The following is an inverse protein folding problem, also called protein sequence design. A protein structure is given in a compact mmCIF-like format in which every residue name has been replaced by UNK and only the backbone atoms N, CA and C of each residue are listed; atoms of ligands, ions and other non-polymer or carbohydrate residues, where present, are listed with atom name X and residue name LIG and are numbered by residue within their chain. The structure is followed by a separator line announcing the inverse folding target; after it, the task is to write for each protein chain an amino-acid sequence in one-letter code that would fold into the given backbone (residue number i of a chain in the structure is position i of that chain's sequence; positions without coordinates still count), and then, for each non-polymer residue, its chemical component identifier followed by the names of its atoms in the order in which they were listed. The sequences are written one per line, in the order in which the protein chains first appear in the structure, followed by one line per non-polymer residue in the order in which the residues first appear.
data_IF_198874680911
#
_entry.id   IF_198874680911
#
_cell.length_a   1.000
_cell.length_b   1.000
_cell.length_c   1.000
_cell.angle_alpha   90.00
_cell.angle_beta   90.00
_cell.angle_gamma   90.00
#
_symmetry.space_group_name_H-M   'P 1'
#
loop_
_entity.id
_entity.type
_entity.pdbx_description
1 polymer ?
#
# COMPACT_ATOMS: atom_id res chain seq x y z
N UNK A 1 2.73 -0.07 12.01
CA UNK A 1 3.36 -0.30 13.05
C UNK A 1 2.84 -1.63 13.92
N UNK A 2 3.14 -2.00 14.46
CA UNK A 2 2.91 -3.31 15.29
C UNK A 2 1.74 -2.63 16.54
N UNK A 3 0.80 -2.75 16.52
CA UNK A 3 -0.34 -2.25 17.68
C UNK A 3 -0.43 -3.36 18.76
N UNK A 4 -1.59 -2.70 20.11
CA UNK A 4 -1.58 -3.21 21.18
C UNK A 4 -1.88 -4.52 21.08
N UNK A 5 -2.22 -5.28 19.94
CA UNK A 5 -3.27 -5.98 20.33
C UNK A 5 -2.02 -7.14 19.70
N UNK A 6 -1.08 -6.74 18.42
CA UNK A 6 -0.12 -7.74 18.06
C UNK A 6 0.72 -8.47 19.00
N UNK A 7 1.54 -7.47 19.86
CA UNK A 7 1.78 -7.85 21.65
C UNK A 7 1.36 -8.92 22.36
N UNK A 8 0.01 -9.01 22.47
CA UNK A 8 -0.62 -9.40 23.79
C UNK A 8 0.04 -10.48 23.94
N UNK A 9 0.11 -11.56 23.10
CA UNK A 9 0.47 -13.11 23.37
C UNK A 9 2.11 -13.15 23.39
N UNK A 10 3.13 -11.71 23.03
CA UNK A 10 4.46 -11.89 23.15
C UNK A 10 5.22 -11.54 24.35
N UNK A 11 6.19 -12.86 24.67
CA UNK A 11 7.68 -12.59 25.83
C UNK A 11 8.03 -11.40 25.41
N UNK A 12 7.53 -10.49 25.87
CA UNK A 12 8.48 -9.14 25.61
C UNK A 12 10.18 -9.16 26.10
N UNK A 13 10.25 -9.93 27.16
CA UNK A 13 11.91 -10.06 27.35
C UNK A 13 12.45 -10.67 26.41
N UNK A 14 12.06 -11.53 25.94
CA UNK A 14 12.56 -12.72 24.74
C UNK A 14 12.57 -11.78 23.41
N UNK A 15 11.52 -10.73 22.87
CA UNK A 15 11.77 -10.34 21.91
C UNK A 15 12.40 -9.46 21.98
N UNK A 16 13.28 -8.63 23.55
CA UNK A 16 13.66 -7.28 23.32
C UNK A 16 15.34 -7.92 23.47
N UNK A 17 15.45 -9.22 23.61
CA UNK A 17 16.64 -9.39 23.88
C UNK A 17 17.20 -10.16 21.97
N UNK A 18 15.75 -10.92 21.33
CA UNK A 18 16.00 -11.07 20.17
C UNK A 18 16.59 -9.71 19.69
N UNK A 19 16.37 -8.40 19.61
CA UNK A 19 16.39 -7.19 19.22
C UNK A 19 17.99 -6.98 19.61
N UNK A 20 18.49 -7.20 20.87
CA UNK A 20 19.97 -7.06 21.45
C UNK A 20 20.86 -8.22 20.46
N UNK A 21 20.22 -9.33 20.36
CA UNK A 21 21.26 -10.18 20.21
C UNK A 21 21.49 -10.27 19.02
N UNK A 22 20.47 -10.44 18.10
CA UNK A 22 20.50 -10.11 15.97
C UNK A 22 21.20 -8.45 15.13
N UNK A 23 21.18 -7.93 16.61
CA UNK A 23 21.77 -6.10 15.71
C UNK A 23 22.98 -7.07 14.99
N UNK A 24 22.74 -6.20 13.65
CA UNK A 24 24.60 -6.54 12.79
C UNK A 24 24.74 -5.08 12.73
N UNK A 25 25.62 -5.22 13.82
CA UNK A 25 26.54 -4.09 14.21
C UNK A 25 26.02 -2.68 14.63
N UNK A 26 27.01 -1.70 14.58
CA UNK A 26 27.05 0.08 15.07
C UNK A 26 25.70 0.29 13.68
N UNK A 27 25.98 -0.32 12.38
CA UNK A 27 25.25 1.13 11.59
C UNK A 27 23.86 0.14 11.25
N UNK A 28 23.32 -1.04 11.45
CA UNK A 28 21.87 -1.38 11.54
C UNK A 28 20.60 -1.06 12.13
N UNK A 29 19.97 0.13 10.93
CA UNK A 29 18.76 1.64 11.40
C UNK A 29 18.18 1.09 11.24
N UNK A 30 17.88 -0.10 10.17
CA UNK A 30 16.31 -0.59 9.59
C UNK A 30 16.08 -1.96 11.10
N UNK A 31 17.03 -2.13 11.38
CA UNK A 31 17.13 -2.85 12.89
C UNK A 31 16.51 -2.37 13.74
N UNK A 32 17.69 -0.88 14.45
CA UNK A 32 17.02 -0.22 15.28
C UNK A 32 15.71 0.23 15.37
N UNK A 33 15.44 0.60 14.04
CA UNK A 33 13.70 1.18 13.69
C UNK A 33 13.08 0.18 13.81
N UNK A 34 12.85 -0.95 13.42
CA UNK A 34 12.05 -2.31 13.72
C UNK A 34 12.19 -2.21 15.81
N UNK A 35 12.97 -2.12 16.12
CA UNK A 35 13.37 -2.24 17.50
C UNK A 35 12.73 -1.34 18.45
N UNK A 36 12.44 -0.23 18.17
CA UNK A 36 12.30 0.89 18.05
C UNK A 36 10.30 1.17 18.13
N UNK A 37 10.28 0.61 16.66
CA UNK A 37 8.52 -0.14 16.70
C UNK A 37 8.19 -0.99 18.06
N UNK A 38 8.61 -1.96 18.31
CA UNK A 38 8.25 -2.86 19.51
C UNK A 38 8.16 -2.14 20.66
N UNK A 39 9.23 -1.52 21.21
CA UNK A 39 9.34 -0.86 22.18
C UNK A 39 8.51 0.28 22.15
N UNK A 40 7.27 0.84 21.01
CA UNK A 40 6.55 2.08 21.18
C UNK A 40 5.49 1.20 21.61
N UNK A 41 5.04 -0.28 20.93
CA UNK A 41 3.92 -0.01 21.21
C UNK A 41 3.71 -1.15 22.68
N UNK A 42 4.99 -1.60 22.90
CA UNK A 42 5.16 -1.82 24.76
C UNK A 42 4.73 -0.49 25.71
N UNK A 43 5.63 0.48 24.94
CA UNK A 43 5.76 1.93 25.92
C UNK A 43 6.54 2.85 24.77
N UNK A 44 5.69 4.14 24.43
CA UNK A 44 6.59 4.98 23.99
C UNK A 44 7.44 5.99 25.09
N UNK A 45 7.36 5.38 26.14
CA UNK A 45 8.76 6.09 27.45
C UNK A 45 10.08 5.29 27.22
N UNK A 46 9.77 3.66 27.10
CA UNK A 46 10.87 3.12 26.47
C UNK A 46 11.51 2.95 25.47
N UNK A 47 10.60 3.42 24.34
CA UNK A 47 11.07 3.48 23.25
C UNK A 47 12.12 4.74 23.08
N UNK A 48 11.73 5.82 23.43
CA UNK A 48 12.36 7.13 23.69
C UNK A 48 13.80 7.21 24.46
N UNK A 49 13.33 6.20 25.52
CA UNK A 49 15.40 5.67 26.49
C UNK A 49 15.90 5.04 25.50
N UNK A 50 15.28 4.12 24.78
CA UNK A 50 16.45 2.77 23.95
C UNK A 50 16.66 4.43 22.43
N UNK A 51 15.54 5.01 21.82
CA UNK A 51 16.06 5.81 20.94
C UNK A 51 17.64 6.91 21.41
N UNK A 52 17.42 7.46 22.43
CA UNK A 52 18.58 8.19 22.99
C UNK A 52 19.97 7.20 22.81
N UNK A 53 19.85 6.21 23.31
CA UNK A 53 21.10 5.48 23.47
C UNK A 53 21.65 4.98 21.82
N UNK A 54 20.96 5.01 20.90
CA UNK A 54 21.25 4.91 19.17
C UNK A 54 21.91 5.70 19.15
N UNK A 55 21.22 7.48 19.77
CA UNK A 55 21.62 8.82 18.87
C UNK A 55 23.28 8.92 19.97
N UNK A 56 23.20 8.49 21.08
CA UNK A 56 24.00 8.97 21.71
C UNK A 56 25.63 8.02 21.32
N UNK A 57 25.24 6.57 20.79
CA UNK A 57 26.51 5.94 19.95
C UNK A 57 26.76 6.36 18.98
N UNK A 58 25.17 7.14 17.78
CA UNK A 58 25.82 7.51 16.21
C UNK A 58 24.81 8.62 16.23
N UNK A 59 25.66 9.89 16.20
CA UNK A 59 24.78 11.14 16.07
C UNK A 59 24.32 11.76 14.76
N UNK A 60 25.22 10.60 13.55
CA UNK A 60 25.32 11.43 12.46
C UNK A 60 24.05 10.75 11.37
N UNK A 61 23.52 9.75 12.21
CA UNK A 61 22.71 8.82 11.68
C UNK A 61 21.17 9.71 11.47
N UNK A 62 20.56 9.80 10.01
CA UNK A 62 19.39 10.63 9.94
C UNK A 62 18.57 9.60 10.11
N UNK A 63 18.15 8.27 9.79
CA UNK A 63 16.94 7.50 10.51
C UNK A 63 16.45 7.53 11.96
N UNK A 64 18.03 7.37 12.42
CA UNK A 64 17.50 7.30 14.16
C UNK A 64 17.24 8.80 14.48
N UNK A 65 17.43 9.63 13.71
CA UNK A 65 17.27 11.54 14.36
C UNK A 65 15.70 11.26 13.74
N UNK A 66 15.01 10.92 12.54
CA UNK A 66 13.63 10.77 12.02
C UNK A 66 13.14 9.85 12.71
N UNK A 67 13.60 8.75 13.46
CA UNK A 67 12.95 7.90 14.27
C UNK A 67 12.31 8.49 15.46
N UNK A 68 13.12 8.98 16.31
CA UNK A 68 13.61 9.97 17.41
C UNK A 68 12.22 11.30 17.54
N UNK A 69 12.58 11.94 16.42
CA UNK A 69 11.37 13.24 16.42
C UNK A 69 10.02 12.18 16.11
N UNK A 70 9.52 11.39 15.48
CA UNK A 70 8.43 10.47 15.42
C UNK A 70 7.91 10.01 16.67
N UNK A 71 9.01 9.81 17.54
CA UNK A 71 8.60 9.28 19.12
C UNK A 71 7.83 9.96 19.53
N UNK A 72 8.51 11.45 19.92
CA UNK A 72 8.06 12.92 20.54
C UNK A 72 7.44 13.04 19.65
N UNK A 73 7.05 13.23 18.69
CA UNK A 73 5.10 13.50 18.11
C UNK A 73 4.19 12.19 19.01
N UNK A 74 4.58 11.20 18.49
CA UNK A 74 3.93 9.78 19.18
C UNK A 74 3.54 10.29 20.51
N UNK A 75 4.05 10.76 21.13
CA UNK A 75 3.72 11.35 22.40
C UNK A 75 3.31 12.21 22.66
N UNK A 76 2.76 13.39 21.61
CA UNK A 76 2.14 14.37 21.51
C UNK A 76 3.25 16.05 21.67
N UNK A 77 4.27 15.70 22.01
CA UNK A 77 5.53 16.86 22.17
C UNK A 77 6.56 17.10 20.48
N UNK A 78 5.22 17.78 19.92
CA UNK A 78 5.31 18.49 18.51
C UNK A 78 6.63 19.56 19.05
N UNK A 79 6.74 20.18 20.30
CA UNK A 79 7.42 21.16 20.02
C UNK A 79 9.23 20.25 20.08
N UNK A 80 9.00 19.46 21.16
CA UNK A 80 10.35 18.31 21.08
C UNK A 80 10.52 17.82 20.08
N UNK A 81 9.67 17.76 18.71
CA UNK A 81 10.34 17.32 17.62
C UNK A 81 10.49 18.18 16.71
N UNK A 82 10.31 19.53 17.04
CA UNK A 82 10.96 20.63 15.97
C UNK A 82 12.24 20.96 16.48
N UNK A 83 12.14 21.42 17.90
CA UNK A 83 14.03 21.55 18.08
C UNK A 83 14.93 19.88 17.21
N UNK A 84 14.21 18.66 17.37
CA UNK A 84 15.01 17.95 16.80
C UNK A 84 15.09 17.84 15.42
N UNK A 85 14.09 18.35 14.91
CA UNK A 85 14.37 18.95 12.84
C UNK A 85 15.12 19.88 13.20
N UNK A 86 15.13 21.26 13.83
CA UNK A 86 15.99 22.52 13.72
C UNK A 86 17.23 21.55 13.60
N UNK A 87 17.09 21.03 14.74
CA UNK A 87 18.82 20.45 14.97
C UNK A 87 19.58 19.62 14.03
N UNK A 88 19.05 18.53 13.54
CA UNK A 88 19.70 18.13 12.51
C UNK A 88 19.70 18.35 11.30
N UNK A 89 18.28 19.43 10.75
CA UNK A 89 18.52 19.79 9.49
C UNK A 89 19.06 21.26 9.61
N UNK A 90 18.86 21.93 10.53
CA UNK A 90 19.69 23.88 9.99
C UNK A 90 20.98 23.58 11.03
N UNK A 91 20.78 23.51 12.32
CA UNK A 91 22.30 23.42 13.16
C UNK A 91 23.19 22.34 12.70
N UNK A 92 23.04 21.11 12.66
CA UNK A 92 23.87 19.96 11.83
C UNK A 92 24.10 20.07 10.07
N UNK A 93 23.38 21.14 9.59
CA UNK A 93 23.36 20.98 8.17
C UNK A 93 24.95 20.68 7.23
N UNK A 94 24.60 19.81 6.70
CA UNK A 94 25.97 19.12 5.70
C UNK A 94 25.97 20.62 4.07
N UNK A 95 27.20 20.95 3.86
CA UNK A 95 27.16 21.46 2.58
C UNK A 95 26.42 20.40 1.24
N UNK A 96 26.45 18.85 0.97
CA UNK A 96 25.92 18.28 0.27
C UNK A 96 24.78 17.66 0.87
N UNK A 97 23.48 17.34 0.62
CA UNK A 97 22.19 16.52 1.22
C UNK A 97 22.82 15.87 1.87
N UNK A 98 22.34 15.01 2.43
CA UNK A 98 22.59 13.59 2.96
C UNK A 98 21.36 12.64 2.54
N UNK A 99 21.67 11.34 2.36
CA UNK A 99 20.79 10.63 1.84
C UNK A 99 19.28 10.97 3.19
N UNK A 100 17.90 10.74 2.36
CA UNK A 100 16.89 10.34 3.22
C UNK A 100 16.91 12.41 3.90
N UNK A 101 17.62 12.66 3.90
CA UNK A 101 17.40 14.35 4.35
C UNK A 101 16.27 14.96 4.16
N UNK A 102 15.58 14.92 2.95
CA UNK A 102 14.54 14.93 2.53
C UNK A 102 13.43 14.29 3.27
N UNK A 103 13.53 13.32 3.55
CA UNK A 103 12.61 12.38 3.80
C UNK A 103 12.41 13.22 5.38
N UNK A 104 13.03 13.63 6.37
CA UNK A 104 12.92 14.57 7.70
C UNK A 104 12.54 15.95 7.57
N UNK A 105 12.90 16.48 5.99
CA UNK A 105 12.35 17.83 5.87
C UNK A 105 10.38 17.61 5.66
N UNK A 106 10.14 16.66 4.61
CA UNK A 106 8.48 16.01 4.70
C UNK A 106 8.18 15.48 5.93
N UNK A 107 8.62 14.99 7.20
CA UNK A 107 8.14 15.02 7.86
C UNK A 107 8.10 15.95 9.32
N UNK A 108 8.79 17.23 8.92
CA UNK A 108 8.84 18.19 10.02
C UNK A 108 7.58 18.84 9.40
N UNK A 109 7.22 18.82 7.75
CA UNK A 109 6.26 19.88 7.25
C UNK A 109 4.73 19.37 7.57
N UNK A 110 4.85 17.47 7.75
CA UNK A 110 3.46 17.23 7.83
C UNK A 110 3.35 17.06 9.18
N UNK A 111 4.27 17.49 10.08
CA UNK A 111 4.18 18.04 11.87
C UNK A 111 3.53 19.02 11.96
N UNK A 112 4.17 20.19 11.29
CA UNK A 112 3.46 21.47 11.31
C UNK A 112 2.39 21.69 10.77
N UNK A 113 1.67 20.93 9.81
CA UNK A 113 0.48 20.98 9.05
C UNK A 113 -0.41 20.41 9.72
N UNK A 114 -0.03 19.38 10.57
CA UNK A 114 -1.00 18.67 11.18
C UNK A 114 -1.18 19.23 12.69
N UNK A 115 -0.49 20.60 12.75
CA UNK A 115 -0.46 21.05 13.80
C UNK A 115 -1.65 22.43 13.74
N UNK A 116 -1.62 22.59 12.63
CA UNK A 116 -2.70 23.78 12.09
C UNK A 116 -1.75 25.10 12.11
N UNK A 117 -0.39 24.91 11.88
CA UNK A 117 0.70 26.03 12.34
C UNK A 117 0.96 25.98 10.22
N UNK A 118 -0.12 26.76 9.84
CA UNK A 118 0.00 27.18 8.29
C UNK A 118 1.66 27.49 7.86
N UNK A 119 1.57 29.06 8.15
CA UNK A 119 3.20 29.65 8.09
C UNK A 119 4.20 29.11 8.58
N UNK A 120 4.02 28.25 9.83
CA UNK A 120 5.61 27.19 10.64
C UNK A 120 5.66 26.49 8.98
N UNK A 121 4.46 25.10 9.15
CA UNK A 121 4.73 24.48 8.05
C UNK A 121 5.13 24.89 6.61
N UNK A 122 4.84 26.06 5.86
CA UNK A 122 5.54 26.95 4.88
C UNK A 122 6.70 26.64 5.60
N UNK A 123 7.00 28.12 6.69
CA UNK A 123 8.73 28.22 7.09
C UNK A 123 9.90 27.28 7.09
N UNK A 124 9.71 25.75 8.35
CA UNK A 124 10.05 24.41 8.07
C UNK A 124 9.88 23.53 7.00
N UNK A 125 8.89 23.42 6.03
CA UNK A 125 8.35 22.38 4.74
C UNK A 125 8.75 23.40 3.98
N UNK A 126 7.65 24.03 3.48
CA UNK A 126 7.85 24.44 1.72
C UNK A 126 8.73 25.76 2.07
N UNK A 127 8.69 26.95 2.70
CA UNK A 127 9.55 27.88 2.63
C UNK A 127 11.07 28.00 1.96
N UNK A 128 11.37 26.64 2.64
CA UNK A 128 13.01 25.98 2.41
C UNK A 128 13.32 24.92 1.68
N UNK A 129 12.74 23.91 1.23
CA UNK A 129 12.31 23.29 -0.11
C UNK A 129 12.15 24.33 -1.01
N UNK A 130 11.28 24.89 -1.35
CA UNK A 130 11.00 26.06 -2.29
C UNK A 130 12.00 27.37 -1.98
N UNK A 131 12.96 27.67 -1.13
CA UNK A 131 13.71 28.72 -1.45
C UNK A 131 15.22 27.48 -1.87
N UNK A 132 14.87 26.41 -2.08
CA UNK A 132 15.80 25.70 -3.09
C UNK A 132 15.42 24.96 -4.41
N UNK A 133 13.82 25.34 -4.52
CA UNK A 133 13.07 24.57 -5.23
C UNK A 133 12.25 26.01 -6.30
N UNK A 134 11.79 27.04 -6.00
CA UNK A 134 11.33 28.35 -6.25
C UNK A 134 11.71 29.43 -7.04
N UNK A 135 13.56 29.29 -6.87
CA UNK A 135 14.06 30.33 -7.85
C UNK A 135 14.02 29.39 -9.19
N UNK A 136 13.14 28.24 -9.37
CA UNK A 136 13.16 27.80 -10.69
C UNK A 136 11.44 27.76 -11.13
N UNK A 137 10.77 29.14 -10.73
CA UNK A 137 9.80 29.61 -11.35
C UNK A 137 9.64 30.93 -11.61
N UNK A 138 10.84 31.61 -11.58
CA UNK A 138 10.61 33.11 -12.20
C UNK A 138 11.95 33.08 -13.76
N UNK A 139 11.15 33.31 -14.69
CA UNK A 139 11.63 33.91 -16.31
C UNK A 139 13.09 34.35 -16.24
N UNK A 140 13.92 33.78 -15.50
CA UNK A 140 15.57 34.28 -15.48
C UNK A 140 16.49 33.06 -15.80
N UNK A 141 16.75 32.87 -16.60
CA UNK A 141 18.31 32.13 -17.08
C UNK A 141 18.06 30.60 -16.62
N UNK A 142 18.43 29.53 -17.04
CA UNK A 142 19.09 28.23 -16.97
C UNK A 142 20.72 28.92 -16.97
N UNK A 143 21.27 28.62 -15.95
CA UNK A 143 22.59 27.66 -16.30
C UNK A 143 23.29 27.55 -14.70
N UNK A 144 22.75 28.46 -13.88
CA UNK A 144 23.66 28.55 -12.45
C UNK A 144 23.18 28.77 -11.00
N UNK A 145 21.72 28.15 -10.86
CA UNK A 145 21.06 28.21 -9.68
C UNK A 145 21.09 26.36 -8.79
N UNK A 146 21.41 26.75 -7.40
CA UNK A 146 21.51 25.66 -6.58
C UNK A 146 20.52 24.95 -5.90
N UNK A 147 20.44 23.75 -6.88
CA UNK A 147 19.47 22.38 -7.22
C UNK A 147 20.51 21.32 -6.63
N UNK A 148 19.85 21.15 -5.22
CA UNK A 148 20.86 20.11 -4.48
C UNK A 148 20.69 19.03 -5.18
N UNK A 149 19.72 18.47 -6.21
CA UNK A 149 19.31 17.31 -6.87
C UNK A 149 20.75 17.44 -8.59
N UNK A 150 21.14 18.64 -8.68
CA UNK A 150 22.24 18.73 -9.45
C UNK A 150 23.85 18.35 -9.00
N UNK A 151 24.18 18.55 -7.32
CA UNK A 151 25.40 18.26 -6.96
C UNK A 151 25.13 16.45 -7.07
N UNK A 152 24.24 16.08 -6.44
CA UNK A 152 24.28 14.65 -6.67
C UNK A 152 24.36 13.87 -7.97
N UNK A 153 24.69 12.87 -7.96
CA UNK A 153 24.60 12.12 -9.39
C UNK A 153 23.29 11.75 -9.69
N UNK A 154 22.52 11.69 -10.49
CA UNK A 154 21.41 11.25 -11.12
C UNK A 154 21.57 9.75 -10.92
N UNK A 155 20.84 8.54 -10.95
CA UNK A 155 20.49 7.09 -10.28
C UNK A 155 21.09 6.80 -9.28
N UNK A 156 21.84 8.01 -8.18
CA UNK A 156 22.52 7.51 -6.86
C UNK A 156 20.69 7.35 -6.14
N UNK A 157 21.08 6.51 -5.29
CA UNK A 157 19.72 6.09 -4.25
C UNK A 157 19.88 7.64 -3.34
N UNK A 158 20.71 8.37 -2.87
CA UNK A 158 20.49 9.53 -2.50
C UNK A 158 19.65 10.64 -3.40
N UNK A 159 19.85 10.77 -4.46
CA UNK A 159 19.33 11.58 -5.58
C UNK A 159 17.43 11.06 -5.44
N UNK A 160 17.55 9.77 -5.60
CA UNK A 160 16.22 9.03 -5.51
C UNK A 160 15.23 9.37 -4.91
N UNK A 161 15.86 9.19 -3.82
CA UNK A 161 15.23 9.91 -1.92
C UNK A 161 14.93 11.07 -2.14
N UNK A 162 15.62 11.65 -2.79
CA UNK A 162 15.13 13.24 -2.23
C UNK A 162 14.62 14.00 -3.28
N UNK A 163 14.13 13.00 -4.53
CA UNK A 163 13.60 13.50 -5.50
C UNK A 163 12.08 12.57 -5.27
N UNK A 164 12.24 11.54 -4.98
CA UNK A 164 10.65 11.19 -4.28
C UNK A 164 10.04 11.86 -2.96
N UNK A 165 10.91 12.77 -2.23
CA UNK A 165 10.41 13.45 -1.00
C UNK A 165 9.85 15.11 -1.52
N UNK A 166 10.76 15.38 -2.44
CA UNK A 166 9.90 16.46 -3.14
C UNK A 166 8.94 16.52 -4.01
N UNK A 167 8.49 15.12 -4.52
CA UNK A 167 7.27 15.14 -5.81
C UNK A 167 6.36 15.07 -4.92
N UNK A 168 6.35 14.04 -3.72
CA UNK A 168 5.52 13.76 -2.62
C UNK A 168 5.06 15.02 -1.89
N UNK A 169 6.25 15.80 -1.42
CA UNK A 169 5.92 17.17 -1.32
C UNK A 169 5.32 17.86 -1.68
N UNK A 170 4.81 18.30 -2.79
CA UNK A 170 4.25 19.18 -4.02
C UNK A 170 2.92 18.61 -4.18
N UNK A 171 3.15 17.33 -4.19
CA UNK A 171 1.89 16.23 -4.01
C UNK A 171 0.41 16.84 -3.20
N UNK A 172 1.01 16.74 -1.92
CA UNK A 172 0.54 16.74 -0.52
C UNK A 172 0.37 18.29 -0.57
N UNK A 173 1.18 19.04 -0.60
CA UNK A 173 1.04 20.60 -0.62
C UNK A 173 -0.14 21.06 -1.23
N UNK A 174 -0.46 20.92 -3.08
CA UNK A 174 -1.14 21.33 -3.90
C UNK A 174 -2.19 20.35 -3.75
N UNK A 175 -2.60 19.17 -4.20
CA UNK A 175 -3.35 18.31 -3.68
C UNK A 175 -4.69 17.70 -2.94
N UNK A 176 -3.32 17.41 -1.64
CA UNK A 176 -4.49 16.63 -0.04
C UNK A 176 -4.46 18.20 1.02
N UNK A 177 -3.69 19.73 0.89
CA UNK A 177 -4.43 20.57 1.04
C UNK A 177 -4.90 21.44 0.38
N UNK A 178 -4.87 21.29 -0.92
CA UNK A 178 -5.86 21.98 -1.65
C UNK A 178 -5.40 23.37 -1.85
N UNK A 179 -3.80 23.70 -1.50
CA UNK A 179 -3.41 24.84 -1.48
C UNK A 179 -3.01 25.62 -3.47
N UNK A 180 -2.93 26.92 -3.58
CA UNK A 180 -2.51 26.85 -5.15
C UNK A 180 -1.47 26.86 -5.63
N UNK A 181 -0.82 25.68 -5.90
CA UNK A 181 -0.20 25.67 -7.24
C UNK A 181 -0.23 25.77 -8.54
N UNK A 182 0.15 25.55 -9.43
CA UNK A 182 0.37 25.72 -10.66
C UNK A 182 0.66 23.83 -10.72
N UNK A 183 -0.12 23.39 -11.47
CA UNK A 183 -0.34 21.79 -11.86
C UNK A 183 0.99 21.41 -12.88
N UNK A 184 1.19 22.50 -13.40
CA UNK A 184 2.53 22.18 -14.53
C UNK A 184 3.66 21.87 -13.75
N UNK A 185 3.83 22.49 -12.44
CA UNK A 185 5.06 22.14 -11.62
C UNK A 185 5.25 20.52 -10.85
N UNK A 186 4.06 20.14 -10.80
CA UNK A 186 4.51 18.62 -10.46
C UNK A 186 4.24 17.90 -11.85
N UNK A 187 4.01 18.11 -12.92
CA UNK A 187 3.68 17.12 -14.00
C UNK A 187 5.42 17.54 -14.97
N UNK A 188 5.79 18.49 -14.82
CA UNK A 188 7.06 18.53 -14.95
C UNK A 188 8.35 18.11 -14.45
N UNK A 189 8.28 18.08 -13.12
CA UNK A 189 8.93 17.34 -12.09
C UNK A 189 8.88 15.95 -12.35
N UNK A 190 7.73 15.29 -12.33
CA UNK A 190 7.69 13.96 -12.52
C UNK A 190 8.13 13.43 -13.90
N UNK A 191 7.19 13.91 -14.71
CA UNK A 191 8.07 13.48 -16.18
C UNK A 191 9.60 13.31 -16.29
N UNK A 192 10.31 14.58 -15.55
CA UNK A 192 11.81 14.59 -15.58
C UNK A 192 12.33 13.35 -14.65
N UNK A 193 11.59 13.22 -13.45
CA UNK A 193 11.79 12.25 -12.65
C UNK A 193 11.88 10.86 -13.52
N UNK A 194 10.64 10.32 -14.19
CA UNK A 194 10.82 9.43 -15.06
C UNK A 194 11.55 8.89 -15.78
N UNK A 195 12.47 9.59 -16.59
CA UNK A 195 13.63 9.48 -17.07
C UNK A 195 14.65 8.87 -16.68
N UNK A 196 14.79 9.52 -15.07
CA UNK A 196 15.87 8.67 -14.26
C UNK A 196 15.56 7.66 -13.38
N UNK A 197 14.26 7.89 -12.92
CA UNK A 197 14.02 6.35 -12.17
C UNK A 197 12.86 5.71 -12.99
N UNK A 198 12.62 5.15 -13.84
CA UNK A 198 11.23 4.62 -14.85
C UNK A 198 10.25 3.47 -13.96
N UNK A 199 11.21 3.15 -12.81
CA UNK A 199 10.94 1.85 -11.94
C UNK A 199 10.11 1.90 -10.91
N UNK A 200 10.49 3.52 -10.43
CA UNK A 200 10.27 3.37 -8.31
C UNK A 200 8.27 4.06 -8.80
N UNK A 201 7.62 2.80 -8.03
CA UNK A 201 6.50 2.95 -7.27
C UNK A 201 5.92 4.20 -7.27
N UNK A 202 6.49 4.80 -6.18
CA UNK A 202 5.57 6.08 -5.98
C UNK A 202 6.07 6.78 -7.14
N UNK A 203 6.92 7.40 -8.32
CA UNK A 203 7.52 7.89 -9.05
C UNK A 203 6.23 7.72 -9.96
N UNK A 204 6.07 6.46 -9.94
CA UNK A 204 4.98 6.12 -11.08
C UNK A 204 3.48 6.20 -11.02
N UNK A 205 3.09 6.20 -9.59
CA UNK A 205 1.89 6.46 -8.82
C UNK A 205 1.45 8.03 -8.59
N UNK A 206 2.53 8.73 -8.32
CA UNK A 206 2.17 9.90 -8.62
C UNK A 206 1.98 11.20 -9.98
N UNK A 207 2.80 10.21 -10.91
CA UNK A 207 2.54 10.28 -12.64
C UNK A 207 1.37 10.27 -12.94
N UNK A 208 0.76 8.82 -12.62
CA UNK A 208 -0.54 8.52 -12.61
C UNK A 208 -1.65 9.33 -11.95
N UNK A 209 -1.65 9.76 -10.86
CA UNK A 209 -2.46 11.01 -10.11
C UNK A 209 -2.77 11.88 -10.81
N UNK A 210 -1.27 12.93 -11.34
CA UNK A 210 -1.42 14.14 -12.17
C UNK A 210 -2.07 13.97 -13.43
N UNK A 211 -1.96 12.74 -14.55
CA UNK A 211 -2.48 12.37 -15.77
C UNK A 211 -3.67 12.14 -15.43
N UNK A 212 -4.44 11.64 -14.64
CA UNK A 212 -5.50 11.33 -14.08
C UNK A 212 -6.88 12.57 -14.27
N UNK A 213 -8.09 12.24 -15.32
CA UNK A 213 -8.65 12.93 -15.61
C UNK A 213 -8.58 14.26 -16.80
N UNK A 214 -7.41 14.26 -16.94
CA UNK A 214 -6.95 15.14 -18.25
C UNK A 214 -6.89 14.68 -19.52
N UNK A 215 -7.16 13.11 -20.04
CA UNK A 215 -7.41 13.12 -21.78
C UNK A 215 -6.08 12.38 -22.19
N UNK A 216 -5.12 13.00 -21.83
CA UNK A 216 -3.81 13.18 -22.43
C UNK A 216 -3.11 11.23 -22.86
N UNK A 217 -4.27 10.60 -22.83
CA UNK A 217 -3.91 8.64 -23.01
C UNK A 217 -2.88 8.61 -24.12
N UNK A 218 -2.97 8.99 -24.96
CA UNK A 218 -1.85 8.49 -25.61
C UNK A 218 -0.64 8.73 -25.86
N UNK A 219 -0.68 10.05 -24.81
CA UNK A 219 1.08 10.54 -24.72
C UNK A 219 1.23 9.63 -23.21
N UNK A 220 0.30 9.65 -22.57
CA UNK A 220 1.01 8.68 -21.40
C UNK A 220 1.74 7.35 -21.93
N UNK A 221 0.96 6.66 -23.28
CA UNK A 221 1.52 5.45 -23.65
C UNK A 221 2.58 5.36 -24.38
N UNK A 222 2.92 6.76 -25.22
CA UNK A 222 3.41 6.86 -25.47
C UNK A 222 4.92 7.17 -24.87
N UNK A 223 5.11 8.46 -23.83
CA UNK A 223 6.14 7.98 -22.42
C UNK A 223 6.19 7.12 -22.21
N UNK A 224 5.28 5.94 -21.83
CA UNK A 224 5.71 5.01 -20.83
C UNK A 224 6.63 3.55 -21.67
N UNK A 225 6.42 4.07 -23.30
CA UNK A 225 7.03 3.05 -24.01
C UNK A 225 6.42 1.72 -24.29
N UNK A 226 5.92 1.67 -25.74
CA UNK A 226 5.29 0.40 -26.52
C UNK A 226 6.02 -0.58 -26.82
N UNK A 227 7.46 0.12 -26.58
CA UNK A 227 8.95 -0.69 -26.84
C UNK A 227 8.79 -1.56 -26.06
N UNK A 228 8.54 -3.28 -26.49
CA UNK A 228 8.37 -4.77 -26.71
C UNK A 228 9.51 -5.24 -25.42
N UNK A 229 10.94 -4.81 -26.13
CA UNK A 229 12.14 -4.82 -26.13
C UNK A 229 12.38 -4.68 -24.66
N UNK A 230 11.75 -3.96 -23.93
CA UNK A 230 12.40 -3.30 -22.26
C UNK A 230 11.14 -4.54 -21.72
N UNK A 231 11.94 -5.21 -21.01
CA UNK A 231 11.43 -5.79 -19.73
C UNK A 231 10.44 -4.97 -18.91
N UNK A 232 9.45 -4.90 -19.00
CA UNK A 232 8.09 -4.29 -17.91
C UNK A 232 8.23 -5.26 -16.50
N UNK A 233 8.69 -4.14 -15.49
CA UNK A 233 8.78 -4.62 -13.77
C UNK A 233 7.20 -5.13 -13.54
N UNK A 234 6.96 -5.68 -12.08
CA UNK A 234 6.03 -5.76 -11.54
C UNK A 234 5.30 -4.23 -11.21
N UNK A 235 6.10 -3.38 -11.51
CA UNK A 235 4.95 -1.76 -10.82
C UNK A 235 4.53 -1.44 -12.16
N UNK A 236 5.05 -1.29 -13.14
CA UNK A 236 4.60 -1.27 -14.83
C UNK A 236 3.35 -2.10 -15.53
N UNK A 237 3.48 -3.54 -14.78
CA UNK A 237 2.13 -4.13 -15.03
C UNK A 237 1.11 -3.96 -14.25
N UNK A 238 0.88 -3.43 -12.79
CA UNK A 238 -0.11 -2.72 -11.66
C UNK A 238 -0.20 -1.65 -12.81
N UNK A 239 0.41 -0.99 -13.20
CA UNK A 239 -0.03 0.66 -13.73
C UNK A 239 -0.67 0.45 -14.67
N UNK A 240 -0.27 -0.48 -15.68
CA UNK A 240 -0.91 -1.17 -16.66
C UNK A 240 -2.87 -1.18 -16.71
N UNK A 241 -2.70 -2.38 -15.08
CA UNK A 241 -4.19 -2.74 -14.81
C UNK A 241 -5.02 -1.46 -14.53
N UNK A 242 -4.35 -0.50 -13.43
CA UNK A 242 -5.13 0.83 -12.91
C UNK A 242 -5.05 1.48 -14.04
N UNK A 243 -4.14 2.10 -15.13
CA UNK A 243 -4.46 2.67 -16.65
C UNK A 243 -6.13 2.28 -16.98
N UNK A 244 -6.16 0.81 -17.25
CA UNK A 244 -7.39 0.45 -17.83
C UNK A 244 -8.91 0.59 -17.00
N UNK A 245 -8.66 0.70 -15.53
CA UNK A 245 -9.49 1.03 -15.19
C UNK A 245 -10.41 2.62 -15.23
N UNK A 246 -9.46 3.27 -15.80
CA UNK A 246 -9.47 4.71 -15.64
C UNK A 246 -10.91 5.51 -16.73
N UNK A 247 -11.51 4.56 -17.94
CA UNK A 247 -12.08 5.25 -18.63
C UNK A 247 -13.39 3.89 -18.99
N UNK A 248 -14.46 3.99 -18.04
CA UNK A 248 -15.97 3.26 -18.21
C UNK A 248 -16.26 3.01 -19.50
N UNK A 249 -15.76 4.00 -20.72
CA UNK A 249 -16.52 4.26 -21.53
C UNK A 249 -15.90 2.85 -22.65
N UNK A 250 -14.35 2.87 -22.30
CA UNK A 250 -13.56 1.81 -23.13
C UNK A 250 -13.04 0.52 -22.60
N UNK A 251 -13.82 0.15 -21.91
CA UNK A 251 -13.15 -1.32 -20.58
C UNK A 251 -13.51 -2.28 -21.61
N UNK A 252 -13.98 -2.64 -22.71
CA UNK A 252 -14.11 -3.81 -23.21
C UNK A 252 -12.89 -3.79 -24.10
N UNK A 253 -12.41 -2.76 -24.67
CA UNK A 253 -11.09 -2.93 -25.36
C UNK A 253 -9.90 -2.37 -24.71
N UNK A 254 -10.07 -2.26 -23.75
CA UNK A 254 -8.49 -1.87 -22.35
C UNK A 254 -8.93 -3.82 -22.10
N UNK A 255 -9.88 -4.39 -21.78
CA UNK A 255 -9.57 -5.74 -21.54
C UNK A 255 -8.87 -6.49 -22.03
N UNK A 256 -8.63 -6.97 -23.35
CA UNK A 256 -7.69 -7.84 -24.00
C UNK A 256 -6.21 -7.56 -23.55
N UNK A 257 -6.23 -5.85 -23.97
CA UNK A 257 -5.00 -5.59 -23.94
C UNK A 257 -4.35 -5.71 -23.00
N UNK A 258 -4.93 -5.55 -21.37
CA UNK A 258 -4.20 -5.60 -20.24
C UNK A 258 -4.10 -6.85 -20.01
N UNK A 259 -5.07 -7.98 -20.14
CA UNK A 259 -5.49 -9.57 -19.85
C UNK A 259 -3.73 -10.06 -21.05
N UNK A 260 -3.66 -9.44 -22.00
CA UNK A 260 -2.19 -9.87 -23.14
C UNK A 260 -0.92 -9.40 -21.90
N UNK A 261 -1.23 -7.93 -21.53
CA UNK A 261 0.00 -7.73 -21.01
C UNK A 261 0.43 -8.49 -19.02
N UNK A 262 -0.81 -8.77 -18.76
CA UNK A 262 -0.96 -9.67 -17.44
C UNK A 262 -0.51 -11.19 -17.50
N UNK A 263 -0.89 -11.65 -19.20
CA UNK A 263 -0.47 -13.22 -18.99
C UNK A 263 0.68 -12.91 -19.52
N UNK A 264 1.74 -12.28 -20.41
CA UNK A 264 2.91 -12.57 -20.44
C UNK A 264 3.78 -12.02 -19.32
N UNK A 265 2.94 -11.19 -18.17
CA UNK A 265 3.63 -11.26 -16.81
C UNK A 265 3.83 -12.42 -15.82
N UNK A 266 2.42 -13.15 -16.12
CA UNK A 266 2.47 -14.42 -15.20
C UNK A 266 3.46 -15.61 -15.91
N UNK A 267 3.62 -15.76 -17.11
CA UNK A 267 4.61 -16.54 -18.14
C UNK A 267 5.97 -16.49 -17.37
N UNK A 268 6.23 -14.92 -17.39
CA UNK A 268 7.80 -15.12 -17.16
C UNK A 268 8.26 -14.98 -16.41
N UNK A 269 9.66 -15.74 -16.08
CA UNK A 269 10.35 -16.22 -15.19
C UNK A 269 10.95 -15.26 -13.90
N UNK A 270 11.47 -14.03 -13.88
CA UNK A 270 11.32 -12.84 -12.94
C UNK A 270 10.31 -12.87 -12.05
N UNK A 271 8.76 -12.88 -12.88
CA UNK A 271 7.18 -12.13 -12.52
C UNK A 271 6.39 -12.91 -11.97
N UNK A 272 6.48 -13.92 -12.18
CA UNK A 272 6.03 -15.59 -12.46
C UNK A 272 5.68 -15.60 -10.34
N UNK A 273 6.73 -16.04 -9.89
CA UNK A 273 7.07 -15.77 -8.35
C UNK A 273 6.47 -14.43 -7.54
N UNK A 274 6.00 -13.55 -8.15
CA UNK A 274 4.85 -12.53 -7.43
C UNK A 274 3.54 -12.73 -7.13
N UNK A 275 3.08 -12.99 -6.21
CA UNK A 275 1.36 -13.00 -5.76
C UNK A 275 1.04 -12.03 -5.77
N UNK A 276 1.47 -11.06 -5.88
CA UNK A 276 0.58 -9.65 -6.57
C UNK A 276 -0.22 -9.79 -7.29
N UNK A 277 1.16 -10.08 -8.76
CA UNK A 277 0.56 -10.01 -9.92
C UNK A 277 -0.69 -11.15 -10.43
N UNK A 278 -0.36 -12.38 -9.55
CA UNK A 278 -2.25 -13.18 -9.86
C UNK A 278 -3.09 -12.80 -8.91
N UNK A 279 -2.85 -11.86 -7.86
CA UNK A 279 -4.28 -11.64 -7.67
C UNK A 279 -4.91 -10.53 -8.13
N UNK A 280 -3.80 -9.48 -8.81
CA UNK A 280 -4.20 -8.59 -9.36
C UNK A 280 -5.08 -8.92 -11.21
N UNK A 281 -4.40 -10.03 -11.39
CA UNK A 281 -4.86 -10.76 -12.43
C UNK A 281 -6.34 -11.54 -12.30
N UNK A 282 -5.86 -12.48 -11.79
CA UNK A 282 -7.61 -13.06 -10.16
C UNK A 282 -8.61 -11.81 -10.23
N UNK A 283 -8.37 -10.77 -9.42
CA UNK A 283 -9.43 -9.72 -9.66
C UNK A 283 -9.81 -8.70 -11.09
N UNK A 284 -8.76 -8.78 -11.61
CA UNK A 284 -9.22 -8.33 -13.38
C UNK A 284 -10.20 -9.71 -13.59
N UNK A 285 -10.07 -10.56 -14.04
CA UNK A 285 -11.22 -11.28 -14.31
C UNK A 285 -12.38 -11.54 -13.80
N UNK A 286 -11.99 -11.16 -12.39
CA UNK A 286 -13.50 -11.12 -11.88
C UNK A 286 -14.30 -10.07 -11.65
N UNK A 287 -13.78 -9.06 -12.40
CA UNK A 287 -14.56 -7.74 -13.10
C UNK A 287 -14.59 -7.84 -14.15
N UNK A 288 -14.01 -8.61 -14.92
CA UNK A 288 -14.17 -8.81 -16.30
C UNK A 288 -15.44 -9.92 -16.28
N UNK A 289 -15.75 -10.58 -15.66
CA UNK A 289 -17.30 -11.80 -15.23
C UNK A 289 -16.69 -13.19 -15.91
N UNK A 290 -15.28 -13.38 -15.92
CA UNK A 290 -14.68 -14.51 -16.28
C UNK A 290 -14.23 -15.37 -15.20
N UNK A 291 -15.40 -15.82 -14.76
CA UNK A 291 -15.20 -16.15 -13.26
C UNK A 291 -14.56 -18.00 -13.37
N UNK A 292 -14.82 -18.62 -14.58
CA UNK A 292 -13.75 -19.60 -15.12
C UNK A 292 -12.11 -19.40 -15.25
N UNK A 293 -12.30 -18.32 -15.91
CA UNK A 293 -10.64 -17.93 -16.28
C UNK A 293 -9.97 -17.54 -14.67
N UNK A 294 -10.94 -16.64 -13.82
CA UNK A 294 -10.36 -16.54 -12.77
C UNK A 294 -10.06 -18.20 -11.86
N UNK A 295 -10.82 -18.94 -11.53
CA UNK A 295 -10.86 -20.12 -11.12
C UNK A 295 -9.43 -21.11 -11.45
N UNK A 296 -9.20 -21.13 -12.62
CA UNK A 296 -8.13 -21.26 -13.85
C UNK A 296 -6.93 -20.89 -13.04
N UNK A 297 -6.82 -19.19 -13.18
CA UNK A 297 -5.78 -18.89 -12.60
C UNK A 297 -4.80 -18.85 -11.19
N UNK A 298 -6.40 -18.99 -10.10
CA UNK A 298 -6.46 -19.32 -9.32
C UNK A 298 -5.63 -20.71 -8.95
N UNK A 299 -5.87 -21.62 -9.00
CA UNK A 299 -5.17 -22.76 -9.33
C UNK A 299 -3.45 -22.92 -9.46
N UNK A 300 -3.86 -22.10 -10.74
CA UNK A 300 -1.85 -21.80 -10.99
C UNK A 300 -1.26 -20.97 -10.49
N UNK A 301 -2.43 -20.26 -10.25
CA UNK A 301 -1.28 -18.98 -8.28
C UNK A 301 -0.66 -19.54 -7.81
N UNK A 302 -1.96 -20.63 -7.18
CA UNK A 302 -1.65 -21.55 -6.00
C UNK A 302 -0.04 -22.87 -6.13
N UNK A 303 0.03 -22.96 -7.23
CA UNK A 303 1.31 -24.08 -7.82
C UNK A 303 2.73 -23.06 -7.86
N UNK A 304 1.99 -21.99 -8.22
CA UNK A 304 3.60 -20.93 -8.37
C UNK A 304 3.95 -20.17 -7.14
N UNK A 305 3.02 -20.08 -6.38
CA UNK A 305 3.02 -19.12 -4.91
C UNK A 305 2.94 -19.75 -4.06
N UNK A 306 3.13 -21.26 -3.47
CA UNK A 306 2.64 -21.68 -1.92
C UNK A 306 2.07 -21.30 -0.97
N UNK A 307 2.85 -20.65 -0.85
CA UNK A 307 2.63 -20.02 0.57
C UNK A 307 2.26 -18.45 1.12
N UNK A 308 1.78 -17.49 0.14
CA UNK A 308 0.78 -16.58 -0.01
C UNK A 308 -0.62 -16.99 0.71
N UNK A 309 -1.02 -16.47 1.91
CA UNK A 309 -2.10 -16.48 2.36
C UNK A 309 -3.28 -15.62 1.62
N UNK A 310 -2.76 -15.01 1.19
CA UNK A 310 -4.01 -14.01 0.61
C UNK A 310 -4.59 -14.29 -0.77
N UNK A 311 -3.20 -14.74 -1.71
CA UNK A 311 -3.92 -15.66 -2.58
C UNK A 311 -5.19 -16.59 -2.12
N UNK A 312 -4.79 -17.54 -1.39
CA UNK A 312 -6.16 -18.47 -0.66
C UNK A 312 -7.47 -17.89 0.06
N UNK A 313 -7.19 -16.91 0.34
CA UNK A 313 -8.29 -16.39 0.65
C UNK A 313 -9.44 -15.58 -0.06
N UNK A 314 -8.82 -15.31 -1.48
CA UNK A 314 -9.73 -15.25 -2.77
C UNK A 314 -10.58 -15.73 -3.21
N UNK A 315 -10.41 -17.31 -2.82
CA UNK A 315 -11.58 -18.42 -2.66
C UNK A 315 -12.88 -18.03 -2.12
N UNK A 316 -12.60 -17.99 -0.41
CA UNK A 316 -13.14 -17.97 0.51
C UNK A 316 -14.03 -16.58 0.47
N UNK A 317 -13.83 -15.45 -0.55
CA UNK A 317 -13.93 -14.31 -0.28
C UNK A 317 -14.41 -13.81 -1.82
N UNK A 318 -13.85 -12.96 -2.78
CA UNK A 318 -14.41 -12.73 -4.10
C UNK A 318 -14.98 -13.59 -4.70
N UNK A 319 -14.33 -14.72 -4.56
CA UNK A 319 -14.45 -16.10 -5.58
C UNK A 319 -16.09 -17.18 -5.22
N UNK A 320 -16.02 -16.94 -3.91
CA UNK A 320 -16.68 -17.87 -3.21
C UNK A 320 -18.10 -18.29 -3.75
N UNK A 321 -18.96 -17.42 -4.79
CA UNK A 321 -19.74 -18.02 -5.47
C UNK A 321 -19.51 -18.73 -6.68
N UNK A 322 -17.91 -19.13 -6.88
CA UNK A 322 -17.24 -20.12 -7.85
C UNK A 322 -16.92 -21.59 -7.39
N UNK A 323 -16.69 -21.61 -6.25
CA UNK A 323 -16.18 -22.62 -5.50
C UNK A 323 -16.93 -23.76 -4.61
N UNK A 324 -17.45 -25.10 -4.71
CA UNK A 324 -18.42 -25.75 -3.73
C UNK A 324 -17.52 -26.26 -3.01
N UNK A 325 -18.46 -26.37 -1.81
CA UNK A 325 -18.38 -26.52 -0.23
C UNK A 325 -16.61 -27.50 -0.37
N UNK A 326 -16.95 -29.03 -0.58
CA UNK A 326 -15.93 -29.58 -1.10
C UNK A 326 -14.38 -29.12 -2.03
N UNK A 327 -14.39 -27.90 -2.70
CA UNK A 327 -13.04 -27.87 -2.78
C UNK A 327 -12.36 -26.84 -1.88
N UNK A 328 -13.42 -25.66 -1.20
CA UNK A 328 -13.12 -25.13 -0.42
C UNK A 328 -12.47 -25.80 1.18
N UNK A 329 -12.97 -26.69 1.58
CA UNK A 329 -12.67 -28.17 2.10
C UNK A 329 -10.90 -28.44 2.18
N UNK A 330 -11.04 -28.96 0.81
CA UNK A 330 -9.84 -29.46 0.01
C UNK A 330 -9.03 -28.53 0.05
N UNK A 331 -8.72 -27.24 -0.18
CA UNK A 331 -8.45 -25.93 0.06
C UNK A 331 -7.88 -25.77 1.32
N UNK A 332 -8.78 -25.68 2.13
CA UNK A 332 -8.18 -25.82 3.78
C UNK A 332 -7.00 -26.46 4.37
N UNK A 333 -7.76 -27.83 3.76
CA UNK A 333 -6.50 -28.98 4.05
C UNK A 333 -4.83 -28.76 3.45
N UNK A 334 -5.10 -27.89 2.07
CA UNK A 334 -3.80 -27.86 1.68
C UNK A 334 -3.15 -26.48 2.23
N UNK A 335 -4.17 -25.46 3.25
CA UNK A 335 -3.53 -24.38 3.86
C UNK A 335 -3.01 -24.98 5.28
N UNK A 336 -3.63 -26.15 5.59
CA UNK A 336 -2.85 -26.64 6.66
C UNK A 336 -1.63 -27.41 6.59
N UNK A 337 -1.69 -28.02 5.57
CA UNK A 337 -0.49 -28.80 5.20
C UNK A 337 0.38 -27.74 4.65
N UNK A 338 0.34 -26.74 4.14
CA UNK A 338 1.06 -25.89 4.21
C UNK A 338 1.89 -24.65 5.25
N UNK A 339 1.45 -25.23 6.61
CA UNK A 339 1.62 -24.61 7.89
C UNK A 339 1.21 -22.68 7.82
N UNK A 340 0.05 -22.61 6.75
CA UNK A 340 -0.41 -21.11 6.27
C UNK A 340 -1.56 -21.12 7.85
N UNK A 341 -0.47 -19.54 8.45
CA UNK A 341 -1.76 -19.71 9.90
C UNK A 341 -3.10 -19.36 9.69
N UNK A 342 -3.70 -20.37 10.12
CA UNK A 342 -5.27 -20.06 10.18
C UNK A 342 -5.62 -18.99 11.59
N UNK A 343 -6.59 -18.86 11.88
CA UNK A 343 -6.79 -18.44 13.31
C UNK A 343 -7.79 -19.40 14.00
N UNK A 344 -8.37 -20.66 13.47
CA UNK A 344 -9.08 -21.67 14.45
C UNK A 344 -8.65 -22.46 13.22
N UNK A 345 -8.39 -23.95 13.25
CA UNK A 345 -8.12 -24.93 12.69
C UNK A 345 -9.08 -25.58 12.01
N UNK A 346 -9.02 -25.97 10.87
CA UNK A 346 -10.10 -26.51 9.96
C UNK A 346 -11.64 -26.95 10.98
N UNK A 347 -10.87 -28.45 11.56
CA UNK A 347 -10.97 -29.10 12.56
C UNK A 347 -12.13 -28.47 13.79
N UNK A 348 -11.47 -27.50 14.38
CA UNK A 348 -11.98 -26.59 14.96
C UNK A 348 -13.13 -25.52 14.75
N UNK A 349 -13.17 -25.78 13.69
CA UNK A 349 -14.22 -24.44 12.98
C UNK A 349 -15.46 -25.97 12.16
N UNK A 350 -14.77 -26.87 11.95
CA UNK A 350 -15.99 -27.90 11.64
C UNK A 350 -16.45 -28.75 12.95
N UNK A 351 -15.98 -28.43 13.78
CA UNK A 351 -16.53 -29.00 15.31
C UNK A 351 -17.65 -27.72 15.91
N UNK A 352 -17.12 -26.88 15.50
CA UNK A 352 -18.52 -25.61 15.82
C UNK A 352 -19.72 -25.28 14.47
N UNK A 353 -19.55 -26.20 14.05
CA UNK A 353 -20.12 -25.18 12.23
C UNK A 353 -21.49 -27.14 12.90
N UNK A 354 -22.25 -26.59 13.47
CA UNK A 354 -23.36 -27.53 13.51
C UNK A 354 -23.82 -27.18 12.19
N UNK A 355 -24.26 -27.96 11.46
CA UNK A 355 -24.80 -27.79 10.06
C UNK A 355 -26.02 -26.85 10.55
N UNK A 356 -26.72 -25.26 9.89
CA UNK A 356 -27.97 -25.26 9.23
C UNK A 356 -28.85 -26.63 9.10
N UNK A 357 -29.28 -27.34 10.01
CA UNK A 357 -30.28 -28.56 9.64
C UNK A 357 -31.02 -27.00 8.59
N UNK A 358 -30.98 -27.85 6.96
CA UNK A 358 -32.17 -27.85 6.52
C UNK A 358 -33.60 -28.46 7.30
N UNK A 359 -34.61 -27.82 7.47
CA UNK A 359 -35.57 -27.64 7.51
C UNK A 359 -36.11 -29.03 6.54
N UNK A 360 -35.67 -30.11 7.00
CA UNK A 360 -36.19 -31.08 5.91
C UNK A 360 -37.12 -31.16 5.78
N UNK A 361 -38.10 -31.10 5.29
CA UNK A 361 -39.71 -30.84 5.13
C UNK A 361 -40.16 -31.89 6.49
N UNK A 362 -40.69 -31.42 7.32
CA UNK A 362 -41.50 -32.70 8.11
C UNK A 362 -42.60 -32.27 7.04
N UNK A 363 -43.15 -33.74 6.83
CA UNK A 363 -44.43 -33.99 6.55
C UNK A 363 -45.30 -33.15 6.49
N UNK A 364 -45.65 -31.78 6.13
CA UNK A 364 -46.53 -31.13 6.32
C UNK A 364 -47.89 -32.02 6.78
N UNK A 365 -48.72 -31.84 7.60
CA UNK A 365 -49.84 -32.45 7.92
C UNK A 365 -51.50 -32.06 7.01
N UNK A 366 -50.95 -32.87 6.53
CA UNK A 366 -51.96 -32.13 4.85
C UNK A 366 -53.66 -31.99 5.37
N UNK A 367 -53.83 -32.67 6.92
CA UNK A 367 -54.95 -32.49 7.09
C UNK A 367 -55.61 -30.79 7.56
N UNK A 368 -54.68 -29.79 7.50
CA UNK A 368 -55.24 -28.69 7.43
C UNK A 368 -55.82 -28.25 6.29
N UNK A 369 -54.98 -28.65 5.25
CA UNK A 369 -54.84 -28.13 3.87
C UNK A 369 -56.88 -28.79 3.16
N UNK A 370 -56.90 -29.85 3.43
CA UNK A 370 -58.19 -31.08 3.40
C UNK A 370 -59.19 -30.07 4.18
N UNK A 371 -58.83 -29.64 5.76
CA UNK A 371 -60.32 -29.31 6.08
C UNK A 371 -60.33 -27.31 5.76
N UNK A 372 -59.80 -26.76 5.09
CA UNK A 372 -59.79 -25.36 4.40
C UNK A 372 -60.10 -25.77 3.26
N UNK A 373 -60.50 -27.14 2.65
CA UNK A 373 -60.54 -27.14 0.74
C UNK A 373 -62.55 -27.88 1.12
N UNK A 374 -61.94 -28.39 2.35
CA UNK A 374 -63.99 -28.85 2.64
C UNK A 374 -64.65 -27.88 2.96
N UNK A 375 -64.16 -26.87 4.04
CA UNK A 375 -64.37 -25.36 4.55
C UNK A 375 -65.47 -24.74 2.87
N UNK A 376 -64.10 -24.31 2.38
CA UNK A 376 -64.58 -23.76 1.09
C UNK A 376 -65.31 -24.36 0.67
N UNK A 377 -65.63 -25.85 0.51
CA UNK A 377 -66.70 -26.52 -0.48
C UNK A 377 -68.03 -26.22 0.22
N UNK A 378 -68.24 -26.14 1.70
CA UNK A 378 -69.38 -25.74 2.56
C UNK A 378 -70.00 -24.53 1.84
N UNK A 379 -69.07 -23.79 1.95
CA UNK A 379 -69.69 -22.01 1.97
C UNK A 379 -69.66 -21.86 1.11
N UNK A 380 -69.17 -22.83 -0.55
CA UNK A 380 -69.74 -22.09 -1.56
C UNK A 380 -71.20 -23.42 -1.53
N UNK A 381 -71.50 -24.11 -1.13
CA UNK A 381 -73.34 -24.46 -0.83
C UNK A 381 -74.04 -23.73 -0.27
N UNK A 382 -74.03 -23.19 0.60
CA UNK A 382 -74.56 -22.22 1.55
C UNK A 382 -74.96 -20.42 1.36
N UNK A 383 -74.31 -20.25 -0.36
CA UNK A 383 -74.53 -19.22 -1.21
C UNK A 383 -75.94 -19.38 -1.64
N UNK A 384 -76.91 -18.03 -0.98
CA UNK A 384 -78.07 -17.89 -1.60
C UNK A 384 -77.96 -17.57 -2.68
N UNK A 385 -79.31 -17.90 -4.06
CA UNK A 385 -79.25 -17.42 -5.24
C UNK A 385 -79.27 -15.96 -5.55
#
# INVERSE_FOLDING_TARGET
MWNTLDIADVDAAFVSRVFSSLRLGPEDTDWDSLSLAFETALSVKSALKLSRSFLASNRDSLPRWAAHAQLERIRGKSDEARKVYQTVLIASAKPIPRPCEGHLWSDWADMEWLAGQEEDALSAGAERIWQRLYFLAGEGGMDQAWCPLNEIRPRDTAHESLTMACLMFIYRYGSVLKNPVPPSILRERVLQSMAYYPHNSVILALFLEVEKGQGVWGRIRGTLGDNSENLKDVARRVQEVWIAGWESGRWEAEIERTRIGLSGAVEHERTRGCSQIWIIYIEFEIRAKQYKQAKNLFYQAIGQCPRCKDLYLLAFGSLRGVFDGRELDALAETMAERDIRMRKGLDEVLEEWEPEKQKNDEPVNNNEDDEIEYNAKELRRLRPY
#
